data_IF_645414874600
#
_entry.id   IF_645414874600
#
_cell.length_a   1.000
_cell.length_b   1.000
_cell.length_c   1.000
_cell.angle_alpha   90.00
_cell.angle_beta   90.00
_cell.angle_gamma   90.00
#
_symmetry.space_group_name_H-M   'P 1'
#
loop_
_entity.id
_entity.type
_entity.pdbx_description
1 polymer ?
#
# COMPACT_ATOMS: atom_id res chain seq x y z
N UNK A 1 -7.75 -18.69 -12.26
CA UNK A 1 -6.72 -17.85 -11.89
C UNK A 1 -7.34 -16.70 -11.82
N UNK A 2 -7.36 -16.00 -10.66
CA UNK A 2 -7.66 -14.76 -10.55
C UNK A 2 -6.67 -13.86 -10.87
N UNK A 3 -6.81 -12.94 -11.68
CA UNK A 3 -5.32 -11.95 -12.09
C UNK A 3 -4.88 -11.13 -10.38
N UNK A 4 -4.30 -11.03 -10.27
CA UNK A 4 -3.43 -10.22 -9.17
C UNK A 4 -3.74 -8.64 -9.52
N UNK A 5 -4.49 -8.06 -8.85
CA UNK A 5 -4.81 -6.34 -9.38
C UNK A 5 -3.39 -5.84 -9.01
N UNK A 6 -2.74 -4.68 -10.33
CA UNK A 6 -1.77 -3.87 -9.93
C UNK A 6 -1.79 -2.69 -8.77
N UNK A 7 -0.95 -2.26 -8.62
CA UNK A 7 -1.03 -0.60 -7.52
C UNK A 7 0.15 0.53 -8.65
N UNK A 8 -0.13 1.16 -8.65
CA UNK A 8 0.66 2.01 -9.11
C UNK A 8 1.72 2.59 -7.84
N UNK A 9 2.80 2.91 -8.51
CA UNK A 9 3.83 3.59 -6.86
C UNK A 9 3.21 5.01 -6.81
N UNK A 10 2.35 5.74 -7.46
CA UNK A 10 1.89 7.12 -7.13
C UNK A 10 0.85 6.53 -6.22
N UNK A 11 -0.26 5.45 -6.46
CA UNK A 11 -1.09 5.31 -5.96
C UNK A 11 -1.14 4.30 -4.54
N UNK A 12 -0.32 3.67 -4.60
CA UNK A 12 0.02 3.39 -3.71
C UNK A 12 0.88 4.43 -2.52
N UNK A 13 1.16 4.84 -2.43
CA UNK A 13 1.71 6.05 -1.57
C UNK A 13 0.18 6.73 -1.10
N UNK A 14 -0.28 6.99 -1.95
CA UNK A 14 -1.98 8.14 -2.14
C UNK A 14 -2.95 6.98 -1.01
N UNK A 15 -2.98 5.87 -1.06
CA UNK A 15 -3.70 4.78 -0.63
C UNK A 15 -2.60 5.00 1.22
N UNK A 16 -1.51 4.68 1.38
CA UNK A 16 -0.78 4.73 2.05
C UNK A 16 -0.86 5.94 3.20
N UNK A 17 -0.71 7.08 2.20
CA UNK A 17 -0.69 8.74 3.22
C UNK A 17 -2.93 8.70 3.39
N UNK A 18 -3.53 8.27 2.77
CA UNK A 18 -4.97 8.37 3.58
C UNK A 18 -5.07 7.55 4.99
N UNK A 19 -4.50 6.44 5.08
CA UNK A 19 -4.60 5.63 6.39
C UNK A 19 -3.60 6.42 7.56
N UNK A 20 -2.75 7.65 7.10
CA UNK A 20 -2.44 8.41 8.14
C UNK A 20 -2.95 8.71 9.26
N UNK A 21 -4.66 9.71 8.93
CA UNK A 21 -5.01 9.98 9.86
C UNK A 21 -5.60 8.57 11.16
N UNK A 22 -5.89 7.76 10.70
CA UNK A 22 -6.13 6.47 11.47
C UNK A 22 -4.78 5.57 11.95
N UNK A 23 -3.62 5.62 11.59
CA UNK A 23 -2.82 4.78 11.89
C UNK A 23 -1.32 5.62 12.81
N UNK A 24 -1.87 6.87 12.12
CA UNK A 24 -1.01 8.16 12.57
C UNK A 24 0.77 8.00 11.96
N UNK A 25 1.46 9.50 12.14
CA UNK A 25 2.63 9.92 11.61
C UNK A 25 3.77 8.78 11.33
N UNK A 26 3.93 8.27 13.12
CA UNK A 26 5.13 7.69 13.35
C UNK A 26 4.95 6.38 12.32
N UNK A 27 3.92 5.45 12.59
CA UNK A 27 3.40 4.24 12.01
C UNK A 27 3.53 4.32 10.93
N UNK A 28 3.05 5.41 9.69
CA UNK A 28 3.68 5.72 8.58
C UNK A 28 4.91 5.90 8.05
N UNK A 29 5.70 6.86 8.85
CA UNK A 29 6.74 7.06 8.52
C UNK A 29 7.42 5.25 8.68
N UNK A 30 7.55 4.47 9.75
CA UNK A 30 7.83 2.60 9.79
C UNK A 30 7.41 1.93 8.22
N UNK A 31 6.34 2.41 8.11
CA UNK A 31 5.54 1.30 6.86
C UNK A 31 6.16 1.97 5.25
N UNK A 32 6.63 3.36 5.51
CA UNK A 32 7.19 3.96 3.96
C UNK A 32 8.84 3.21 4.23
N UNK A 33 9.22 3.57 5.12
CA UNK A 33 11.06 2.91 5.43
C UNK A 33 11.29 1.72 5.35
N UNK A 34 10.30 0.90 5.54
CA UNK A 34 10.12 -0.37 5.34
C UNK A 34 10.16 -0.93 3.75
N UNK A 35 8.68 -0.56 3.30
CA UNK A 35 8.69 -0.86 1.89
C UNK A 35 9.54 -0.53 1.07
N UNK A 36 10.22 0.95 1.66
CA UNK A 36 11.60 1.30 0.84
C UNK A 36 12.41 0.33 0.55
N UNK A 37 12.88 -0.51 1.57
CA UNK A 37 14.19 -1.14 1.96
C UNK A 37 13.86 -2.16 1.44
N UNK A 38 12.41 -2.75 1.55
CA UNK A 38 11.60 -3.81 0.56
C UNK A 38 11.70 -4.17 -0.98
N UNK A 39 12.34 -2.71 -1.42
CA UNK A 39 12.50 -2.69 -2.90
C UNK A 39 11.13 -2.13 -3.47
N UNK A 40 10.01 -1.44 -2.54
CA UNK A 40 8.92 -0.44 -3.26
C UNK A 40 9.55 0.78 -3.72
N UNK A 41 8.65 1.11 -5.07
CA UNK A 41 9.43 2.43 -4.87
C UNK A 41 7.83 3.51 -5.51
N UNK A 42 7.74 4.36 -5.07
CA UNK A 42 6.54 5.03 -5.29
C UNK A 42 6.75 6.12 -6.30
N UNK A 43 7.11 5.78 -7.57
CA UNK A 43 6.95 6.62 -8.94
C UNK A 43 6.37 5.75 -9.61
N UNK A 44 5.35 6.68 -10.61
CA UNK A 44 4.17 6.70 -11.69
C UNK A 44 4.51 5.16 -12.82
N UNK A 45 5.65 5.33 -13.07
CA UNK A 45 5.97 3.82 -13.86
C UNK A 45 6.32 2.88 -13.16
N UNK A 46 6.47 2.69 -11.91
CA UNK A 46 6.46 1.32 -11.30
C UNK A 46 4.85 0.73 -10.87
N UNK A 47 4.80 -0.18 -10.68
CA UNK A 47 3.57 -1.23 -10.14
C UNK A 47 3.72 -2.50 -9.48
N UNK A 48 2.83 -2.46 -8.37
CA UNK A 48 3.14 -3.99 -7.61
C UNK A 48 1.75 -4.84 -7.80
N UNK A 49 2.29 -6.11 -8.01
CA UNK A 49 0.64 -6.93 -7.51
C UNK A 49 0.31 -6.47 -5.82
N UNK A 50 -1.08 -6.56 -5.54
CA UNK A 50 -1.50 -5.74 -4.51
C UNK A 50 -1.41 -6.69 -3.62
N UNK A 51 -1.63 -8.56 -3.96
CA UNK A 51 -0.88 -9.68 -2.86
C UNK A 51 0.33 -8.94 -2.48
N UNK A 52 1.46 -8.74 -3.02
CA UNK A 52 2.67 -7.98 -2.38
C UNK A 52 2.75 -7.19 -1.53
N UNK A 53 1.91 -6.53 -1.74
CA UNK A 53 1.99 -4.64 -1.10
C UNK A 53 1.45 -5.64 0.33
N UNK A 54 0.23 -6.25 0.06
CA UNK A 54 -0.59 -6.85 1.70
C UNK A 54 0.72 -7.72 2.27
N UNK A 55 1.13 -8.21 1.93
CA UNK A 55 2.11 -8.93 2.45
C UNK A 55 3.08 -8.15 3.52
N UNK A 56 3.67 -7.59 2.60
CA UNK A 56 4.17 -6.21 3.05
C UNK A 56 4.24 -5.36 3.92
N UNK A 57 3.14 -4.89 4.22
CA UNK A 57 2.23 -4.47 5.00
C UNK A 57 2.20 -5.09 6.15
N UNK A 58 1.58 -6.48 6.34
CA UNK A 58 1.21 -7.61 6.86
C UNK A 58 2.54 -7.51 7.99
N UNK A 59 3.65 -7.67 7.55
CA UNK A 59 4.97 -7.87 7.98
C UNK A 59 5.07 -7.75 8.91
N UNK A 60 4.88 -6.00 8.93
CA UNK A 60 5.11 -4.35 9.48
C UNK A 60 3.95 -4.57 10.68
N UNK A 61 2.69 -4.86 10.43
CA UNK A 61 1.88 -4.51 10.95
C UNK A 61 1.13 -5.37 11.46
N UNK A 62 1.06 -6.19 11.28
CA UNK A 62 -0.09 -7.40 11.51
C UNK A 62 -1.34 -7.06 10.97
N UNK A 63 -1.83 -8.35 11.00
CA UNK A 63 -3.42 -8.26 10.29
C UNK A 63 -4.36 -7.37 10.07
N UNK A 64 -4.34 -6.73 11.66
CA UNK A 64 -6.04 -5.54 12.00
C UNK A 64 -4.85 -4.51 11.12
N UNK A 65 -3.67 -4.50 11.26
CA UNK A 65 -3.21 -2.87 10.36
C UNK A 65 -3.41 -3.09 8.86
N UNK A 66 -3.13 -4.12 8.38
CA UNK A 66 -3.03 -4.72 7.13
C UNK A 66 -4.64 -4.11 6.24
N UNK A 67 -5.79 -4.28 7.11
CA UNK A 67 -6.78 -4.33 6.87
C UNK A 67 -7.16 -2.56 6.73
N UNK A 68 -6.91 -1.74 7.45
CA UNK A 68 -7.22 -0.85 7.45
C UNK A 68 -6.02 0.07 6.37
N UNK A 69 -5.16 -0.41 5.98
CA UNK A 69 -4.11 0.04 4.42
C UNK A 69 -4.57 -0.40 3.80
N UNK A 70 -5.34 -1.73 3.54
CA UNK A 70 -5.74 -2.22 2.05
C UNK A 70 -6.85 -1.80 1.78
N UNK A 71 -8.30 -1.19 2.64
CA UNK A 71 -9.50 -0.94 1.95
C UNK A 71 -8.92 0.83 1.58
N UNK A 72 -7.90 1.23 1.94
CA UNK A 72 -7.44 2.65 1.49
C UNK A 72 -6.68 2.55 0.18
N UNK A 73 -6.12 1.31 -0.34
CA UNK A 73 -5.60 0.69 -1.26
C UNK A 73 -6.11 0.64 -2.25
N UNK A 74 -7.57 -0.39 -2.17
CA UNK A 74 -8.64 -0.55 -2.96
C UNK A 74 -9.12 0.34 -3.94
N UNK A 75 -10.02 1.19 -2.89
CA UNK A 75 -10.23 2.66 -3.39
C UNK A 75 -9.02 3.50 -4.56
N UNK A 76 -7.94 3.31 -4.51
CA UNK A 76 -6.98 3.83 -5.29
C UNK A 76 -6.74 2.93 -6.54
N UNK A 77 -7.04 1.40 -6.43
CA UNK A 77 -7.22 0.42 -7.69
C UNK A 77 -8.15 0.42 -8.28
N UNK A 78 -9.52 0.91 -7.99
CA UNK A 78 -10.49 1.03 -8.66
C UNK A 78 -10.91 2.19 -9.19
N UNK A 79 -10.26 3.80 -8.68
CA UNK A 79 -9.88 5.19 -9.32
C UNK A 79 -8.94 4.94 -10.54
N UNK A 80 -8.28 3.99 -10.99
CA UNK A 80 -7.43 4.00 -11.59
C UNK A 80 -7.55 3.14 -12.85
N UNK A 81 -8.68 2.42 -12.98
CA UNK A 81 -9.16 1.65 -14.00
C UNK A 81 -10.09 2.55 -14.40
N UNK A 82 -10.75 3.15 -14.25
CA UNK A 82 -11.47 4.33 -15.47
C UNK A 82 -10.71 5.62 -15.95
#
# INVERSE_FOLDING_TARGET
MEQDELIGGSSLRAGLSRSRDVLGDEVMQVIFRYLERSGFRFSSDTKYPVSRVSMAIRDVLGDYGTDIIMKNLMHEVDSSST
#
